data_IF_566802004740
#
_entry.id   IF_566802004740
#
_cell.length_a   1.000
_cell.length_b   1.000
_cell.length_c   1.000
_cell.angle_alpha   90.00
_cell.angle_beta   90.00
_cell.angle_gamma   90.00
#
_symmetry.space_group_name_H-M   'P 1'
#
loop_
_entity.id
_entity.type
_entity.pdbx_description
1 polymer ?
#
# COMPACT_ATOMS: atom_id res chain seq x y z
N UNK A 1 45.73 14.43 -2.79
CA UNK A 1 44.65 13.71 -1.62
C UNK A 1 43.86 14.45 -1.54
N UNK A 2 43.58 15.47 -0.98
CA UNK A 2 42.13 16.11 -1.06
C UNK A 2 41.37 16.07 -2.08
N UNK A 3 41.91 16.58 -3.57
CA UNK A 3 41.38 16.01 -4.83
C UNK A 3 41.07 14.67 -5.42
N UNK A 4 42.01 14.08 -5.29
CA UNK A 4 41.85 12.96 -5.33
C UNK A 4 40.29 12.44 -4.64
N UNK A 5 40.21 12.67 -3.29
CA UNK A 5 39.44 12.13 -2.47
C UNK A 5 38.00 12.98 -2.87
N UNK A 6 37.65 13.90 -3.12
CA UNK A 6 36.70 14.27 -4.01
C UNK A 6 36.14 14.37 -5.04
N UNK A 7 37.33 13.57 -6.29
CA UNK A 7 37.15 13.24 -7.61
C UNK A 7 36.42 11.47 -7.44
N UNK A 8 36.93 10.79 -6.37
CA UNK A 8 36.56 9.65 -5.79
C UNK A 8 35.00 9.77 -5.38
N UNK A 9 35.07 10.79 -4.45
CA UNK A 9 33.18 10.87 -3.98
C UNK A 9 32.20 10.96 -5.02
N UNK A 10 32.32 12.39 -6.07
CA UNK A 10 31.88 12.71 -6.99
C UNK A 10 31.03 11.12 -7.91
N UNK A 11 32.52 10.50 -7.88
CA UNK A 11 32.71 9.34 -8.95
C UNK A 11 31.37 8.48 -8.29
N UNK A 12 31.36 8.01 -7.44
CA UNK A 12 30.91 7.19 -6.18
C UNK A 12 29.39 7.28 -5.97
N UNK A 13 28.96 9.33 -5.98
CA UNK A 13 27.70 9.67 -6.35
C UNK A 13 26.94 9.23 -7.69
N UNK A 14 27.67 9.38 -8.69
CA UNK A 14 27.05 9.12 -9.55
C UNK A 14 26.88 7.76 -9.87
N UNK A 15 27.51 7.02 -9.83
CA UNK A 15 27.54 5.59 -9.53
C UNK A 15 26.23 4.95 -8.80
N UNK A 16 25.72 5.58 -7.72
CA UNK A 16 24.62 5.55 -7.14
C UNK A 16 23.56 5.28 -7.87
N UNK A 17 23.10 3.47 -7.63
CA UNK A 17 21.50 3.07 -8.36
C UNK A 17 20.78 2.76 -7.53
N UNK A 18 20.78 3.37 -6.08
CA UNK A 18 19.99 3.31 -4.78
C UNK A 18 18.69 3.84 -4.91
N UNK A 19 18.52 4.53 -5.35
CA UNK A 19 17.47 5.38 -5.83
C UNK A 19 16.49 5.26 -7.11
N UNK A 20 17.24 4.60 -7.68
CA UNK A 20 16.37 3.72 -9.29
C UNK A 20 16.20 2.30 -8.86
N UNK A 21 17.05 1.99 -7.98
CA UNK A 21 16.15 0.67 -7.27
C UNK A 21 14.80 0.67 -6.50
N UNK A 22 14.81 1.99 -5.62
CA UNK A 22 13.93 2.61 -4.79
C UNK A 22 12.58 2.68 -5.43
N UNK A 23 12.76 3.34 -6.28
CA UNK A 23 11.29 3.38 -7.52
C UNK A 23 10.75 2.57 -7.65
N UNK A 24 11.75 1.32 -8.29
CA UNK A 24 10.85 -0.04 -8.85
C UNK A 24 10.37 -1.27 -7.65
N UNK A 25 10.72 -0.39 -6.43
CA UNK A 25 10.05 -1.25 -5.15
C UNK A 25 8.90 -0.65 -4.56
N UNK A 26 8.82 0.85 -4.95
CA UNK A 26 7.43 1.61 -4.92
C UNK A 26 6.38 1.40 -5.61
N UNK A 27 6.83 1.36 -6.88
CA UNK A 27 5.79 0.58 -7.97
C UNK A 27 5.02 -0.71 -7.82
N UNK A 28 5.79 -1.71 -7.18
CA UNK A 28 5.50 -3.18 -6.84
C UNK A 28 4.37 -2.81 -5.72
N UNK A 29 4.67 -2.03 -4.62
CA UNK A 29 4.09 -1.63 -3.72
C UNK A 29 2.97 -1.15 -3.93
N UNK A 30 2.78 0.26 -4.97
CA UNK A 30 1.70 0.76 -5.63
C UNK A 30 0.86 -0.23 -6.07
N UNK A 31 1.40 -1.55 -7.34
CA UNK A 31 0.38 -2.28 -7.93
C UNK A 31 -0.53 -3.54 -6.70
N UNK A 32 0.68 -3.82 -6.04
CA UNK A 32 -0.52 -4.48 -4.62
C UNK A 32 -1.19 -3.69 -3.81
N UNK A 33 -0.94 -2.49 -3.47
CA UNK A 33 -2.21 -1.54 -2.87
C UNK A 33 -3.54 -1.78 -3.95
N UNK A 34 -3.13 -1.34 -4.94
CA UNK A 34 -4.32 -1.50 -6.09
C UNK A 34 -5.16 -2.64 -6.02
N UNK A 35 -4.95 -3.75 -6.08
CA UNK A 35 -5.22 -4.96 -5.88
C UNK A 35 -6.05 -5.30 -4.38
N UNK A 36 -5.03 -5.07 -3.37
CA UNK A 36 -5.24 -4.98 -2.15
C UNK A 36 -7.11 -4.67 -2.16
N UNK A 37 -6.99 -3.25 -2.36
CA UNK A 37 -8.30 -2.10 -2.15
C UNK A 37 -9.47 -2.85 -2.98
N UNK A 38 -8.69 -3.42 -4.60
CA UNK A 38 -9.90 -3.68 -5.36
C UNK A 38 -10.61 -5.13 -4.94
N UNK A 39 -10.28 -5.95 -4.25
CA UNK A 39 -10.77 -6.69 -3.86
C UNK A 39 -11.19 -7.01 -2.30
N UNK A 40 -10.65 -6.25 -1.25
CA UNK A 40 -10.55 -6.31 -0.10
C UNK A 40 -11.98 -5.31 0.49
N UNK A 41 -12.35 -4.72 -0.51
CA UNK A 41 -13.36 -3.59 -0.17
C UNK A 41 -14.83 -4.48 -0.31
N UNK A 42 -15.15 -5.42 -1.81
CA UNK A 42 -16.28 -5.66 -2.02
C UNK A 42 -16.43 -6.67 -0.89
N UNK A 43 -14.97 -7.75 -0.97
CA UNK A 43 -15.11 -8.86 0.60
C UNK A 43 -15.56 -7.83 1.72
N UNK A 44 -15.57 -7.12 2.15
CA UNK A 44 -15.56 -6.64 3.38
C UNK A 44 -17.19 -6.05 3.52
N UNK A 45 -17.96 -5.95 2.43
CA UNK A 45 -18.80 -5.27 2.05
C UNK A 45 -19.95 -6.41 2.18
N UNK A 46 -19.51 -7.72 1.71
CA UNK A 46 -20.25 -9.14 1.74
C UNK A 46 -20.15 -9.60 3.28
N UNK A 47 -19.20 -9.05 3.65
CA UNK A 47 -19.35 -10.12 5.26
C UNK A 47 -19.86 -9.16 6.22
N UNK A 48 -20.20 -7.90 5.56
CA UNK A 48 -21.12 -6.76 6.05
C UNK A 48 -22.44 -7.24 6.02
N UNK A 49 -22.86 -7.09 4.60
CA UNK A 49 -24.13 -7.31 4.65
C UNK A 49 -24.70 -8.81 5.00
N UNK A 50 -23.62 -10.23 5.20
CA UNK A 50 -23.75 -11.42 6.18
C UNK A 50 -24.52 -11.01 7.66
N UNK A 51 -23.38 -10.32 8.25
CA UNK A 51 -24.01 -9.98 9.98
C UNK A 51 -24.83 -9.62 9.76
N UNK A 52 -25.15 -8.52 8.91
CA UNK A 52 -26.50 -7.22 8.98
C UNK A 52 -27.64 -8.47 9.16
N UNK A 53 -27.39 -9.52 8.07
CA UNK A 53 -28.56 -10.05 7.61
C UNK A 53 -29.13 -11.28 9.13
N UNK A 54 -27.82 -11.33 9.83
CA UNK A 54 -28.01 -12.16 11.13
C UNK A 54 -28.36 -11.13 12.02
N UNK A 55 -27.82 -9.54 12.31
CA UNK A 55 -28.68 -9.02 12.91
C UNK A 55 -29.89 -8.81 13.14
N UNK A 56 -30.34 -8.14 11.94
CA UNK A 56 -31.79 -8.23 11.63
C UNK A 56 -32.65 -9.47 11.90
N UNK A 57 -32.37 -10.57 11.67
CA UNK A 57 -33.09 -11.70 12.07
C UNK A 57 -33.22 -11.68 13.20
N UNK A 58 -32.51 -11.22 14.09
CA UNK A 58 -32.43 -11.38 15.58
C UNK A 58 -33.39 -10.08 16.46
N UNK A 59 -33.95 -9.59 15.44
CA UNK A 59 -34.40 -8.11 16.23
C UNK A 59 -33.92 -7.03 16.20
N UNK A 60 -31.93 -6.90 15.56
CA UNK A 60 -31.40 -5.86 15.82
C UNK A 60 -31.72 -5.02 14.27
N UNK A 61 -31.06 -3.45 14.75
CA UNK A 61 -31.14 -2.86 13.60
C UNK A 61 -29.37 -2.66 12.64
N UNK A 62 -29.44 -3.05 11.55
CA UNK A 62 -28.52 -2.82 10.83
C UNK A 62 -27.58 -1.45 10.68
N UNK A 63 -26.25 -1.89 11.14
CA UNK A 63 -25.09 -1.49 10.96
C UNK A 63 -24.45 -0.52 9.63
N UNK A 64 -24.17 0.39 9.77
CA UNK A 64 -23.56 0.92 8.28
C UNK A 64 -21.94 0.95 8.90
N UNK A 65 -20.68 0.19 7.75
CA UNK A 65 -19.42 0.85 7.92
C UNK A 65 -19.05 2.23 7.87
N UNK A 66 -18.11 2.40 9.03
CA UNK A 66 -18.05 3.86 9.63
C UNK A 66 -16.61 4.04 8.28
N UNK A 67 -16.82 5.07 7.67
CA UNK A 67 -16.04 5.38 6.32
C UNK A 67 -14.55 5.78 6.89
N UNK A 68 -13.33 5.42 6.50
CA UNK A 68 -12.11 5.91 6.99
C UNK A 68 -11.96 7.04 6.81
#
# INVERSE_FOLDING_TARGET
>A
MILQYLILRARLFFDRTEGASAIEYAIVVAMVAVVVVAFVTPMGARVLAIFNNVLVALGGTAVTRPTP
#
